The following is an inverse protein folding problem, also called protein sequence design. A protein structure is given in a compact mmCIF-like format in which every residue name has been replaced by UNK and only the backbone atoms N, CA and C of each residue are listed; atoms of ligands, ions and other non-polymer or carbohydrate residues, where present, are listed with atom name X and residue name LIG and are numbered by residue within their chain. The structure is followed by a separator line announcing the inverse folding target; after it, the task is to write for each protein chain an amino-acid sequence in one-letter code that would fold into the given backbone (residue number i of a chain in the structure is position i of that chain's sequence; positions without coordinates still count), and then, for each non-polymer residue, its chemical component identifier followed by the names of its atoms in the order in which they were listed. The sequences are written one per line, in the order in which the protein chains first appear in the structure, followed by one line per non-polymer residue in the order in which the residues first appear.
data_IF_359323077250
#
_entry.id   IF_359323077250
#
_cell.length_a   1.000
_cell.length_b   1.000
_cell.length_c   1.000
_cell.angle_alpha   90.00
_cell.angle_beta   90.00
_cell.angle_gamma   90.00
#
_symmetry.space_group_name_H-M   'P 1'
#
loop_
_entity.id
_entity.type
_entity.pdbx_description
1 polymer ?
#
# COMPACT_ATOMS: atom_id res chain seq x y z
N UNK A 1 -3.32 1.08 9.07
CA UNK A 1 -3.89 2.05 8.06
C UNK A 1 -5.05 2.94 8.88
N UNK A 2 -5.33 4.30 8.63
CA UNK A 2 -6.05 5.19 9.17
C UNK A 2 -7.60 4.96 8.48
N UNK A 3 -8.79 4.90 7.99
CA UNK A 3 -10.04 4.86 7.83
C UNK A 3 -10.27 6.17 7.04
N UNK A 4 -10.97 6.48 5.40
CA UNK A 4 -11.08 8.22 5.79
C UNK A 4 -12.21 7.66 5.42
N UNK A 5 -14.08 7.79 5.79
CA UNK A 5 -15.29 7.49 5.47
C UNK A 5 -15.55 8.57 3.85
N UNK A 6 -15.01 9.79 3.97
CA UNK A 6 -15.68 10.66 3.12
C UNK A 6 -15.11 10.15 1.41
N UNK A 7 -13.55 9.73 1.52
CA UNK A 7 -12.71 9.23 0.15
C UNK A 7 -12.60 7.71 -0.13
N UNK A 8 -13.38 6.88 1.10
CA UNK A 8 -13.24 5.25 1.02
C UNK A 8 -11.87 4.99 1.21
N UNK A 9 -10.45 5.17 1.34
CA UNK A 9 -9.72 5.04 1.61
C UNK A 9 -8.96 4.47 2.96
N UNK A 10 -7.70 4.05 2.88
CA UNK A 10 -6.89 3.64 4.18
C UNK A 10 -5.81 4.34 3.86
N UNK A 11 -5.20 5.65 4.80
CA UNK A 11 -3.89 5.77 4.91
C UNK A 11 -3.37 5.55 5.85
N UNK A 12 -1.85 5.55 5.91
CA UNK A 12 -0.72 5.26 6.62
C UNK A 12 0.47 5.85 6.08
N UNK A 13 0.50 6.81 7.36
CA UNK A 13 2.20 7.70 6.53
C UNK A 13 3.24 6.90 8.07
N UNK A 14 4.34 6.74 7.22
CA UNK A 14 5.52 5.99 7.43
C UNK A 14 6.79 6.70 7.42
N UNK A 15 7.57 6.81 8.46
CA UNK A 15 9.40 7.37 7.65
C UNK A 15 10.27 6.57 7.75
N UNK A 16 10.55 6.46 6.46
CA UNK A 16 11.51 5.37 5.84
C UNK A 16 12.73 5.77 5.57
N UNK A 17 13.73 4.54 5.88
CA UNK A 17 14.99 4.97 5.14
C UNK A 17 15.55 5.53 3.57
N UNK A 18 16.18 5.80 2.98
CA UNK A 18 16.32 5.48 1.91
C UNK A 18 16.67 4.34 1.32
N UNK A 19 16.04 3.83 -0.07
CA UNK A 19 16.52 2.23 -0.24
C UNK A 19 15.60 2.12 -1.21
N UNK A 20 15.47 0.96 -1.33
CA UNK A 20 14.42 0.23 -2.62
C UNK A 20 13.66 -1.20 -1.61
N UNK A 21 12.53 -0.94 -1.60
CA UNK A 21 11.25 -1.30 -1.17
C UNK A 21 10.30 -2.47 -2.45
N UNK A 22 9.75 -3.31 -1.97
CA UNK A 22 9.10 -4.40 -2.27
C UNK A 22 7.64 -4.86 -1.32
N UNK A 23 6.24 -4.45 -1.69
CA UNK A 23 5.39 -4.68 -0.91
C UNK A 23 4.12 -4.77 -1.40
N UNK A 24 3.12 -5.52 -1.02
CA UNK A 24 1.69 -6.00 -1.06
C UNK A 24 0.80 -5.35 0.22
N UNK A 25 -0.55 -5.60 -0.18
CA UNK A 25 -1.42 -5.28 0.79
C UNK A 25 -1.97 -6.57 1.14
N UNK A 26 -2.22 -6.74 2.32
CA UNK A 26 -2.38 -8.12 2.62
C UNK A 26 -3.66 -7.94 3.78
N UNK A 27 -4.76 -8.52 3.53
CA UNK A 27 -6.24 -8.19 4.07
C UNK A 27 -6.44 -8.88 5.59
N UNK A 28 -7.02 -8.57 6.70
CA UNK A 28 -7.58 -9.55 7.69
C UNK A 28 -6.59 -9.80 8.77
N UNK A 29 -4.85 -9.25 8.43
CA UNK A 29 -3.64 -9.78 9.26
C UNK A 29 -3.62 -11.42 8.41
N UNK A 30 -4.10 -11.88 7.25
CA UNK A 30 -3.86 -12.42 6.42
C UNK A 30 -3.13 -12.65 5.18
N UNK A 31 -2.65 -13.46 5.01
CA UNK A 31 -2.38 -13.82 3.12
C UNK A 31 -3.33 -14.23 2.23
N UNK A 32 -4.26 -14.91 2.85
CA UNK A 32 -5.48 -15.59 2.50
C UNK A 32 -6.00 -14.53 1.34
N UNK A 33 -6.10 -13.47 1.46
CA UNK A 33 -6.37 -12.18 0.15
C UNK A 33 -5.43 -11.11 0.39
N UNK A 34 -4.73 -10.80 -0.68
CA UNK A 34 -3.62 -10.16 -0.89
C UNK A 34 -3.97 -9.46 -2.07
N UNK A 35 -3.35 -7.98 -2.06
CA UNK A 35 -3.40 -7.56 -3.65
C UNK A 35 -1.82 -7.30 -4.41
N UNK A 36 -1.15 -7.12 -5.35
CA UNK A 36 -0.08 -6.80 -5.40
C UNK A 36 -0.43 -5.97 -6.82
N UNK A 37 0.81 -5.49 -7.19
CA UNK A 37 0.66 -4.71 -8.47
C UNK A 37 -0.39 -4.46 -9.09
N UNK A 38 -1.06 -3.11 -9.58
CA UNK A 38 -2.43 -2.80 -10.11
C UNK A 38 -3.28 -3.42 -9.66
N UNK A 39 -3.88 -3.72 -8.17
CA UNK A 39 -4.61 -4.25 -6.99
C UNK A 39 -4.95 -5.79 -8.17
N UNK A 40 -3.79 -6.52 -8.43
CA UNK A 40 -4.12 -7.99 -8.70
C UNK A 40 -3.94 -8.61 -7.60
N UNK A 41 -5.10 -9.54 -7.40
CA UNK A 41 -5.04 -10.61 -6.38
C UNK A 41 -4.23 -11.80 -6.60
N UNK A 42 -3.38 -11.72 -5.83
CA UNK A 42 -2.10 -12.72 -5.58
C UNK A 42 -0.97 -12.46 -5.93
N UNK A 43 -1.54 -10.79 -6.99
CA UNK A 43 -0.44 -10.41 -8.18
C UNK A 43 1.33 -10.23 -7.64
N UNK A 44 2.01 -9.72 -8.85
CA UNK A 44 3.37 -8.82 -8.18
C UNK A 44 3.24 -8.52 -7.05
N UNK A 45 4.71 -8.29 -6.35
CA UNK A 45 5.05 -7.01 -5.50
C UNK A 45 4.95 -5.51 -6.13
N UNK A 46 4.58 -4.59 -5.30
CA UNK A 46 4.65 -3.00 -5.58
C UNK A 46 6.14 -3.10 -5.31
N UNK A 47 7.07 -2.16 -6.59
CA UNK A 47 8.20 -1.91 -6.20
C UNK A 47 8.11 0.05 -5.68
N UNK A 48 8.96 -0.03 -4.92
CA UNK A 48 9.16 1.69 -4.42
C UNK A 48 10.76 2.02 -4.44
N UNK A 49 11.22 3.14 -4.90
CA UNK A 49 12.63 3.28 -4.77
C UNK A 49 12.27 4.73 -3.72
N UNK A 50 12.56 4.51 -2.88
CA UNK A 50 12.76 6.11 -2.13
C UNK A 50 14.04 6.97 -1.46
N UNK A 51 13.56 7.85 -1.47
CA UNK A 51 15.08 8.80 -0.89
C UNK A 51 15.17 8.67 0.47
N UNK A 52 14.11 8.18 1.24
CA UNK A 52 14.44 8.60 2.65
C UNK A 52 13.24 9.56 3.20
N UNK A 53 12.69 9.10 4.16
CA UNK A 53 11.99 10.38 5.02
C UNK A 53 10.44 9.84 5.13
N UNK A 54 9.67 10.75 4.79
CA UNK A 54 8.21 10.07 5.18
C UNK A 54 7.52 10.13 3.85
N UNK A 55 6.56 8.79 3.81
CA UNK A 55 5.95 8.51 2.47
C UNK A 55 4.61 8.24 3.33
N UNK A 56 3.39 8.63 2.40
CA UNK A 56 2.20 8.24 2.54
C UNK A 56 1.63 7.10 1.66
N UNK A 57 1.09 5.66 2.35
CA UNK A 57 0.57 4.88 1.34
C UNK A 57 -0.93 4.91 1.43
N UNK A 58 -1.83 5.17 0.53
CA UNK A 58 -3.29 5.13 0.40
C UNK A 58 -3.67 3.72 -0.73
N UNK A 59 -4.64 3.19 0.44
CA UNK A 59 -5.01 1.70 -0.22
C UNK A 59 -6.59 2.05 -0.80
N UNK A 60 -7.13 2.14 -1.57
CA UNK A 60 -8.31 2.10 -1.95
C UNK A 60 -8.72 0.80 -1.94
N UNK A 61 -9.91 0.29 -1.41
CA UNK A 61 -11.02 -1.34 -1.97
C UNK A 61 -11.29 -1.41 -3.09
N UNK A 62 -12.00 -0.67 -3.83
CA UNK A 62 -12.67 -0.06 -5.03
C UNK A 62 -11.74 -0.47 -5.60
N UNK A 63 -10.75 0.10 -5.90
CA UNK A 63 -9.30 -0.64 -6.82
C UNK A 63 -8.34 -1.59 -6.68
N UNK A 64 -8.59 -1.94 -5.43
CA UNK A 64 -7.73 -2.88 -4.56
C UNK A 64 -6.29 -2.65 -4.93
N UNK A 65 -5.94 -1.61 -5.07
CA UNK A 65 -4.50 -0.70 -5.89
C UNK A 65 -4.17 0.24 -4.43
N UNK A 66 -3.05 0.51 -4.19
CA UNK A 66 -1.90 1.11 -2.87
C UNK A 66 -1.29 2.32 -3.85
N UNK A 67 -1.49 3.55 -3.54
CA UNK A 67 -0.55 4.64 -4.39
C UNK A 67 0.29 5.25 -3.11
N UNK A 68 1.75 5.26 -2.97
CA UNK A 68 2.09 6.41 -2.61
C UNK A 68 3.01 7.84 -3.10
N UNK A 69 2.93 8.63 -1.79
CA UNK A 69 3.22 9.87 -2.31
C UNK A 69 4.09 10.94 -1.44
#
# INVERSE_FOLDING_TARGET
MKFNARRKVWTLAATLPAGFYTYKIALNRSWDENYGAFGARDGANHELKHDGGKVTFTYDHATRDIVTA
#
